data_IF_123865255928
#
_entry.id   IF_123865255928
#
_cell.length_a   1.000
_cell.length_b   1.000
_cell.length_c   1.000
_cell.angle_alpha   90.00
_cell.angle_beta   90.00
_cell.angle_gamma   90.00
#
_symmetry.space_group_name_H-M   'P 1'
#
loop_
_entity.id
_entity.type
_entity.pdbx_description
1 polymer ?
#
# COMPACT_ATOMS: atom_id res chain seq x y z
N UNK A 1 -16.87 8.96 -28.23
CA UNK A 1 -16.58 8.83 -27.02
C UNK A 1 -16.53 9.90 -26.18
N UNK A 2 -16.70 10.02 -25.27
CA UNK A 2 -16.83 11.15 -24.20
C UNK A 2 -15.47 11.61 -23.79
N UNK A 3 -14.48 12.59 -24.26
CA UNK A 3 -13.00 12.64 -23.70
C UNK A 3 -13.13 12.70 -22.40
N UNK A 4 -12.79 12.24 -21.60
CA UNK A 4 -12.28 11.95 -20.20
C UNK A 4 -10.89 12.96 -19.83
N UNK A 5 -11.25 14.11 -19.53
CA UNK A 5 -10.58 15.22 -19.60
C UNK A 5 -10.13 15.47 -17.67
N UNK A 6 -9.06 15.68 -17.08
CA UNK A 6 -8.66 16.20 -15.70
C UNK A 6 -9.67 16.90 -15.11
N UNK A 7 -9.88 16.78 -14.24
CA UNK A 7 -10.42 18.29 -13.60
C UNK A 7 -10.17 18.33 -12.14
N UNK A 8 -10.26 19.65 -11.60
CA UNK A 8 -9.52 19.49 -10.31
C UNK A 8 -10.59 20.66 -9.42
N UNK A 9 -10.02 20.35 -8.19
CA UNK A 9 -10.66 21.85 -7.52
C UNK A 9 -9.95 22.04 -6.65
N UNK A 10 -9.88 23.38 -5.79
CA UNK A 10 -9.09 24.33 -4.91
C UNK A 10 -9.92 24.01 -3.64
N UNK A 11 -8.71 23.89 -2.55
CA UNK A 11 -9.68 23.97 -1.34
C UNK A 11 -10.64 25.35 -0.66
N UNK A 12 -9.77 26.46 -1.54
CA UNK A 12 -10.08 28.01 -1.38
C UNK A 12 -11.25 28.11 -2.41
N UNK A 13 -11.76 26.93 -3.23
CA UNK A 13 -13.09 27.17 -4.16
C UNK A 13 -13.89 27.36 -3.42
N UNK A 14 -15.36 28.07 -3.76
CA UNK A 14 -16.68 28.13 -3.49
C UNK A 14 -17.27 26.88 -2.92
N UNK A 15 -18.31 27.10 -2.25
CA UNK A 15 -18.73 25.83 -1.90
C UNK A 15 -19.55 25.03 -2.48
N UNK A 16 -20.60 25.51 -3.81
CA UNK A 16 -21.12 24.71 -4.81
C UNK A 16 -20.29 24.33 -5.87
N UNK A 17 -19.01 24.63 -6.06
CA UNK A 17 -17.64 24.44 -7.01
C UNK A 17 -17.31 22.88 -6.29
N UNK A 18 -16.90 22.64 -5.05
CA UNK A 18 -15.90 21.35 -3.70
C UNK A 18 -17.56 20.79 -3.89
N UNK A 19 -18.83 20.82 -3.23
CA UNK A 19 -19.79 20.10 -3.39
C UNK A 19 -19.98 19.46 -5.21
N UNK A 20 -19.82 20.20 -5.97
CA UNK A 20 -20.24 19.56 -7.15
C UNK A 20 -19.37 18.34 -7.65
N UNK A 21 -17.69 18.67 -7.72
CA UNK A 21 -16.66 17.72 -7.30
C UNK A 21 -16.60 16.92 -6.92
N UNK A 22 -17.22 16.98 -5.70
CA UNK A 22 -17.61 15.53 -4.93
C UNK A 22 -18.70 14.79 -5.06
N UNK A 23 -19.45 15.73 -5.92
CA UNK A 23 -21.07 14.95 -6.19
C UNK A 23 -20.70 13.63 -7.79
N UNK A 24 -19.58 15.02 -8.29
CA UNK A 24 -19.19 14.01 -9.66
C UNK A 24 -18.53 13.04 -9.00
N UNK A 25 -17.51 12.97 -8.10
CA UNK A 25 -16.70 11.25 -7.73
C UNK A 25 -18.05 10.58 -7.10
N UNK A 26 -19.28 11.08 -6.57
CA UNK A 26 -19.94 9.67 -6.24
C UNK A 26 -20.52 8.56 -7.33
N UNK A 27 -21.03 10.43 -8.34
CA UNK A 27 -21.80 9.61 -9.87
C UNK A 27 -20.69 8.80 -10.23
N UNK A 28 -19.33 9.16 -10.49
CA UNK A 28 -18.64 8.52 -11.32
C UNK A 28 -18.35 7.03 -10.70
N UNK A 29 -17.76 6.60 -9.31
CA UNK A 29 -18.15 5.70 -8.69
C UNK A 29 -19.78 4.77 -8.61
N UNK A 30 -20.57 5.05 -8.35
CA UNK A 30 -22.09 4.88 -8.66
C UNK A 30 -22.57 4.31 -10.30
N UNK A 31 -22.13 5.07 -10.95
CA UNK A 31 -22.56 4.81 -12.38
C UNK A 31 -21.20 3.41 -13.23
N UNK A 32 -19.99 3.18 -12.44
CA UNK A 32 -19.27 2.56 -12.97
C UNK A 32 -18.85 2.92 -14.84
N UNK A 33 -18.93 3.93 -14.46
CA UNK A 33 -18.64 4.75 -16.39
C UNK A 33 -16.94 4.51 -16.62
N UNK A 34 -17.00 4.06 -17.84
CA UNK A 34 -15.81 3.03 -18.35
C UNK A 34 -14.99 2.34 -17.17
N UNK A 35 -15.61 0.87 -17.88
CA UNK A 35 -14.87 -0.16 -17.45
C UNK A 35 -13.03 -0.55 -17.76
N UNK A 36 -12.66 0.88 -18.38
CA UNK A 36 -11.22 0.47 -18.97
C UNK A 36 -10.21 1.46 -19.04
N UNK A 37 -10.70 2.64 -17.77
CA UNK A 37 -10.17 3.89 -17.31
C UNK A 37 -9.53 3.74 -16.05
N UNK A 38 -8.78 3.54 -15.09
CA UNK A 38 -8.37 3.62 -13.84
C UNK A 38 -8.63 4.97 -13.99
N UNK A 39 -8.67 5.88 -11.93
CA UNK A 39 -9.18 6.64 -11.77
C UNK A 39 -8.40 7.21 -10.39
N UNK A 40 -7.82 7.71 -10.58
CA UNK A 40 -6.92 8.23 -9.41
C UNK A 40 -7.44 9.32 -8.86
N UNK A 41 -7.39 10.16 -7.46
CA UNK A 41 -7.59 11.71 -7.07
C UNK A 41 -5.82 11.82 -6.83
N UNK A 42 -5.53 13.11 -7.03
CA UNK A 42 -4.31 13.57 -6.84
C UNK A 42 -3.73 14.72 -6.41
N UNK A 43 -3.28 15.11 -4.97
CA UNK A 43 -3.88 16.19 -4.32
C UNK A 43 -2.03 16.90 -3.79
N UNK A 44 -2.03 17.74 -4.20
CA UNK A 44 -0.81 18.82 -3.99
C UNK A 44 -0.72 19.79 -2.48
N UNK A 45 0.23 19.86 -2.35
CA UNK A 45 0.41 20.87 -1.36
C UNK A 45 0.66 22.33 -2.17
N UNK A 46 0.31 23.51 -1.48
CA UNK A 46 1.26 24.55 -1.76
C UNK A 46 2.90 25.10 -2.29
N UNK A 47 3.48 23.80 -1.49
CA UNK A 47 4.97 23.42 -1.91
C UNK A 47 5.02 22.51 -2.91
N UNK A 48 4.04 21.79 -3.55
CA UNK A 48 4.31 21.48 -4.89
C UNK A 48 4.36 19.57 -4.53
N UNK A 49 4.51 19.38 -3.23
CA UNK A 49 4.51 17.71 -2.41
C UNK A 49 3.22 16.78 -3.21
N UNK A 50 2.94 16.09 -3.30
CA UNK A 50 1.86 15.25 -4.46
C UNK A 50 1.74 13.98 -3.67
N UNK A 51 0.56 13.63 -3.47
CA UNK A 51 -0.29 12.51 -3.01
C UNK A 51 -0.92 11.97 -3.94
N UNK A 52 -1.36 10.70 -4.38
CA UNK A 52 -2.24 9.96 -4.78
C UNK A 52 -3.12 9.04 -4.36
N UNK A 53 -4.14 9.12 -4.17
CA UNK A 53 -5.50 7.95 -3.67
C UNK A 53 -6.02 7.43 -5.00
N UNK A 54 -6.20 6.20 -4.96
CA UNK A 54 -7.17 4.74 -5.17
C UNK A 54 -8.44 5.39 -4.96
N UNK A 55 -9.36 5.53 -6.31
CA UNK A 55 -10.56 5.48 -6.08
C UNK A 55 -11.40 4.03 -5.69
N UNK A 56 -11.10 3.50 -4.75
CA UNK A 56 -11.91 1.84 -4.52
C UNK A 56 -12.63 1.98 -3.76
N UNK A 57 -13.70 0.82 -4.39
CA UNK A 57 -15.44 1.11 -3.77
C UNK A 57 -15.71 1.32 -2.23
N UNK A 58 -16.69 2.53 -2.09
CA UNK A 58 -17.43 2.74 -0.74
C UNK A 58 -16.58 3.26 0.45
N UNK A 59 -15.78 2.79 0.84
CA UNK A 59 -15.63 3.37 2.60
C UNK A 59 -14.52 4.50 2.46
N UNK A 60 -13.35 4.14 1.46
CA UNK A 60 -12.37 5.29 1.61
C UNK A 60 -12.99 6.61 0.69
N UNK A 61 -13.79 6.42 0.04
CA UNK A 61 -14.39 7.48 -0.92
C UNK A 61 -14.99 8.78 0.09
N UNK A 62 -16.27 8.36 1.11
CA UNK A 62 -16.61 8.91 1.65
C UNK A 62 -16.30 10.20 3.02
N UNK A 63 -14.66 9.58 3.53
CA UNK A 63 -14.24 9.98 3.96
C UNK A 63 -13.27 10.88 3.01
N UNK A 64 -12.95 10.65 2.17
CA UNK A 64 -12.08 11.48 1.46
C UNK A 64 -13.00 13.06 0.23
N UNK A 65 -14.32 12.58 0.58
CA UNK A 65 -15.38 13.50 -0.21
C UNK A 65 -15.59 14.40 0.82
N UNK A 66 -16.00 13.85 2.51
CA UNK A 66 -15.80 14.63 3.98
C UNK A 66 -14.52 15.45 3.78
N UNK A 67 -13.32 15.08 3.60
CA UNK A 67 -11.98 16.08 3.50
C UNK A 67 -12.13 17.18 2.45
N UNK A 68 -12.72 16.70 0.96
CA UNK A 68 -12.44 17.78 -0.14
C UNK A 68 -13.88 18.72 0.46
N UNK A 69 -14.47 18.67 0.81
CA UNK A 69 -15.97 19.24 1.04
C UNK A 69 -16.48 20.04 2.69
N UNK A 70 -14.66 19.79 3.26
CA UNK A 70 -14.05 21.08 4.25
C UNK A 70 -15.32 20.33 5.59
N UNK A 71 -16.17 18.90 5.69
CA UNK A 71 -16.81 18.36 6.87
C UNK A 71 -15.75 18.03 7.67
N UNK A 72 -14.64 17.03 7.09
CA UNK A 72 -13.70 16.13 7.83
C UNK A 72 -12.35 16.87 7.80
N UNK A 73 -12.03 16.83 8.94
CA UNK A 73 -10.22 17.35 8.97
C UNK A 73 -9.37 15.80 8.16
N UNK A 74 -8.19 16.34 7.79
CA UNK A 74 -7.48 15.40 7.35
C UNK A 74 -6.89 14.02 8.64
N UNK A 75 -7.12 15.07 9.53
CA UNK A 75 -6.63 14.11 10.88
C UNK A 75 -8.22 13.79 11.38
N UNK A 76 -7.86 12.38 11.94
CA UNK A 76 -8.54 12.43 12.48
C UNK A 76 -8.84 12.40 14.03
N UNK A 77 -8.95 13.81 14.29
CA UNK A 77 -8.96 13.95 16.29
C UNK A 77 -9.95 12.84 17.04
N UNK A 78 -9.68 12.13 17.71
CA UNK A 78 -10.36 11.39 18.96
C UNK A 78 -10.31 13.31 19.87
N UNK A 79 -11.51 12.67 20.92
CA UNK A 79 -11.50 13.79 22.20
C UNK A 79 -10.40 14.06 22.90
N UNK A 80 -9.47 12.82 22.99
CA UNK A 80 -8.74 12.63 24.28
C UNK A 80 -7.30 12.84 23.45
N UNK A 81 -7.21 12.73 22.24
CA UNK A 81 -5.74 13.74 21.77
C UNK A 81 -4.97 15.04 22.11
N UNK A 82 -4.12 15.23 23.05
CA UNK A 82 -3.29 16.40 23.25
C UNK A 82 -2.75 16.84 21.94
N UNK A 83 -2.78 18.08 21.04
CA UNK A 83 -2.90 19.08 20.19
C UNK A 83 -1.35 18.66 19.50
N UNK A 84 -0.81 18.03 18.98
CA UNK A 84 0.39 18.03 18.50
C UNK A 84 0.59 18.39 16.67
N UNK A 85 1.30 19.21 16.64
CA UNK A 85 2.07 19.95 15.42
C UNK A 85 2.78 18.70 14.82
N UNK A 86 2.39 18.24 14.46
CA UNK A 86 3.05 17.01 13.68
C UNK A 86 2.97 17.57 12.37
N UNK A 87 4.49 18.04 11.03
CA UNK A 87 3.61 18.22 9.42
C UNK A 87 2.94 17.55 8.94
N UNK A 88 1.46 18.56 9.14
CA UNK A 88 0.19 17.85 8.63
C UNK A 88 0.55 17.88 6.84
N UNK A 89 -0.36 17.11 6.26
CA UNK A 89 -0.40 17.25 5.20
C UNK A 89 -1.70 17.71 4.54
N UNK A 90 -1.31 18.84 4.77
CA UNK A 90 -2.73 19.91 4.52
C UNK A 90 -2.61 20.45 2.94
N UNK A 91 -3.45 19.58 1.93
CA UNK A 91 -3.75 19.49 0.53
C UNK A 91 -4.05 20.99 0.42
N UNK A 92 -3.80 21.36 -0.52
CA UNK A 92 -4.14 22.91 -1.46
C UNK A 92 -5.36 22.81 -2.53
N UNK A 93 -4.92 21.50 -3.20
CA UNK A 93 -5.64 20.80 -4.44
C UNK A 93 -6.06 19.43 -4.20
N UNK A 94 -7.29 19.60 -5.00
CA UNK A 94 -7.68 17.82 -5.53
C UNK A 94 -8.03 17.75 -6.82
N UNK A 95 -6.99 16.79 -7.96
CA UNK A 95 -7.45 16.66 -8.73
C UNK A 95 -7.98 15.26 -9.30
N UNK A 96 -9.00 14.98 -9.97
CA UNK A 96 -9.02 13.90 -10.58
C UNK A 96 -8.19 13.34 -11.86
N UNK A 97 -7.26 12.56 -11.98
CA UNK A 97 -6.91 11.99 -12.80
C UNK A 97 -7.33 10.70 -13.48
N UNK A 98 -7.37 11.07 -14.86
CA UNK A 98 -7.89 9.65 -15.78
C UNK A 98 -6.81 9.18 -16.55
N UNK A 99 -6.81 7.83 -16.57
CA UNK A 99 -5.71 6.75 -17.02
C UNK A 99 -5.66 6.54 -17.88
N UNK A 100 -5.40 6.81 -19.08
CA UNK A 100 -5.45 5.61 -20.04
C UNK A 100 -4.14 4.90 -19.96
N UNK A 101 -4.34 2.93 -20.19
CA UNK A 101 -2.84 2.47 -20.19
C UNK A 101 -2.34 2.51 -21.48
N UNK A 102 -1.03 2.36 -21.99
CA UNK A 102 -0.81 1.91 -23.01
C UNK A 102 0.56 1.06 -22.71
N UNK A 103 0.33 0.61 -23.33
CA UNK A 103 1.88 -0.39 -23.57
C UNK A 103 2.85 -0.35 -24.85
N UNK A 104 3.99 0.11 -24.02
CA UNK A 104 5.22 0.40 -24.79
C UNK A 104 6.41 -0.37 -24.55
N UNK A 105 6.40 -1.49 -25.53
CA UNK A 105 7.57 -2.59 -25.00
C UNK A 105 7.43 -3.41 -24.05
N UNK A 106 8.17 -3.26 -23.18
CA UNK A 106 7.68 -4.30 -21.55
C UNK A 106 7.32 -2.94 -20.67
N UNK A 107 7.01 -2.02 -20.72
CA UNK A 107 6.79 -0.96 -20.19
C UNK A 107 5.05 -0.46 -20.13
N UNK A 108 4.30 -0.46 -19.17
CA UNK A 108 3.12 0.22 -19.18
C UNK A 108 3.23 1.96 -18.55
N UNK A 109 3.17 2.54 -19.67
CA UNK A 109 3.26 3.75 -19.26
C UNK A 109 1.24 4.54 -19.12
N UNK A 110 1.07 5.28 -18.11
CA UNK A 110 -0.05 5.45 -18.13
C UNK A 110 -0.31 7.20 -18.72
N UNK A 111 -1.26 7.56 -19.56
CA UNK A 111 -1.58 8.91 -20.17
C UNK A 111 -2.76 9.53 -19.71
N UNK A 112 -2.42 10.80 -19.22
CA UNK A 112 -3.47 11.26 -18.69
C UNK A 112 -3.32 12.44 -19.68
N UNK A 113 -5.13 13.16 -19.75
CA UNK A 113 -5.11 14.76 -20.23
C UNK A 113 -5.55 15.85 -19.48
N UNK A 114 -4.64 16.62 -19.50
CA UNK A 114 -5.42 17.74 -18.38
C UNK A 114 -5.55 19.30 -19.65
N UNK A 115 -6.45 20.03 -19.30
CA UNK A 115 -6.09 21.45 -20.07
C UNK A 115 -5.39 22.56 -19.49
N UNK A 116 -4.51 22.97 -19.96
CA UNK A 116 -3.36 24.17 -19.94
C UNK A 116 -4.20 25.10 -19.77
N UNK A 117 -3.76 26.62 -19.27
CA UNK A 117 -4.06 28.11 -19.22
C UNK A 117 -4.90 28.53 -20.35
N UNK A 118 -4.63 28.25 -21.47
CA UNK A 118 -5.26 28.26 -22.52
C UNK A 118 -6.48 27.41 -23.33
N UNK A 119 -6.70 26.65 -22.42
CA UNK A 119 -7.83 25.50 -22.54
C UNK A 119 -7.47 24.48 -23.60
N UNK A 120 -6.53 24.18 -24.15
CA UNK A 120 -5.76 23.26 -25.03
C UNK A 120 -5.75 22.29 -24.23
N UNK A 121 -5.54 20.67 -24.83
CA UNK A 121 -5.63 19.32 -24.26
C UNK A 121 -4.21 19.27 -24.02
N UNK A 122 -3.92 19.24 -22.86
CA UNK A 122 -2.37 18.19 -22.75
C UNK A 122 -2.33 17.25 -22.72
N UNK A 123 -1.04 16.15 -23.09
CA UNK A 123 -0.88 14.85 -22.66
C UNK A 123 -0.18 15.31 -21.61
N UNK A 124 -0.12 14.30 -20.00
CA UNK A 124 0.57 13.85 -19.18
C UNK A 124 0.92 12.55 -19.58
N UNK A 125 2.35 12.10 -19.54
CA UNK A 125 2.60 10.64 -19.52
C UNK A 125 2.98 10.63 -17.89
N UNK A 126 2.46 9.45 -17.64
CA UNK A 126 2.64 9.64 -15.74
C UNK A 126 3.42 8.40 -16.27
N UNK A 127 4.71 7.80 -15.79
CA UNK A 127 5.23 6.48 -15.32
C UNK A 127 4.72 6.00 -14.49
N UNK A 128 4.47 4.39 -14.55
CA UNK A 128 3.93 3.62 -13.58
C UNK A 128 4.70 3.73 -12.05
N UNK A 129 6.13 4.28 -12.14
CA UNK A 129 7.13 4.62 -10.97
C UNK A 129 6.19 5.28 -10.87
N UNK A 130 5.91 6.36 -10.90
CA UNK A 130 5.32 8.02 -10.14
C UNK A 130 4.18 7.86 -9.58
N UNK A 131 2.81 6.55 -10.28
CA UNK A 131 1.84 6.23 -9.35
C UNK A 131 2.80 5.32 -8.46
N UNK A 132 3.29 4.64 -8.59
CA UNK A 132 3.90 3.34 -7.40
C UNK A 132 4.81 3.79 -6.27
N UNK A 133 5.17 5.78 -6.88
CA UNK A 133 6.35 6.16 -5.61
C UNK A 133 5.61 6.95 -4.16
N UNK A 134 4.35 6.59 -4.22
CA UNK A 134 3.27 6.95 -3.02
C UNK A 134 2.82 5.72 -2.37
N UNK A 135 3.00 4.37 -2.71
CA UNK A 135 2.36 3.35 -2.19
C UNK A 135 2.85 2.67 -0.95
N UNK A 136 2.23 3.89 0.15
CA UNK A 136 1.90 3.35 1.87
C UNK A 136 1.89 1.81 1.72
N UNK A 137 2.25 0.98 2.57
CA UNK A 137 1.91 -0.03 2.77
C UNK A 137 0.33 -0.52 2.75
N UNK A 138 -0.03 -1.39 1.48
CA UNK A 138 -1.36 -1.65 1.00
C UNK A 138 -1.71 -2.95 1.41
N UNK A 139 -2.57 -3.90 1.56
CA UNK A 139 -3.18 -4.79 1.17
C UNK A 139 -2.74 -5.68 0.00
N UNK A 140 -1.93 -6.79 0.46
CA UNK A 140 -1.49 -7.67 -0.51
C UNK A 140 -2.18 -7.79 -1.62
N UNK A 141 -2.47 -7.74 -3.09
CA UNK A 141 -3.57 -7.82 -4.25
C UNK A 141 -3.36 -9.17 -4.42
N UNK A 142 -2.88 -10.12 -3.80
CA UNK A 142 -2.52 -11.90 -4.20
C UNK A 142 -3.77 -12.89 -3.09
N UNK A 143 -4.01 -13.34 -3.61
CA UNK A 143 -5.17 -15.06 -2.65
C UNK A 143 -4.14 -16.00 -3.19
N UNK A 144 -3.87 -16.47 -1.89
CA UNK A 144 -3.34 -18.07 -2.01
C UNK A 144 -3.96 -19.20 -2.51
N UNK A 145 -4.03 -19.61 -3.56
CA UNK A 145 -4.49 -20.95 -4.06
C UNK A 145 -3.53 -22.03 -4.14
N UNK A 146 -2.70 -22.29 -3.79
CA UNK A 146 -1.22 -23.07 -3.41
C UNK A 146 -1.75 -24.21 -2.62
N UNK A 147 -2.73 -24.06 -1.92
CA UNK A 147 -3.28 -24.87 -0.42
C UNK A 147 -2.60 -25.13 0.28
N UNK A 148 -1.32 -24.68 0.70
CA UNK A 148 0.02 -24.14 1.72
C UNK A 148 -0.67 -23.16 2.32
N UNK A 149 -0.61 -23.57 3.78
CA UNK A 149 -1.05 -22.33 4.87
C UNK A 149 0.47 -21.41 4.36
N UNK A 150 -0.16 -19.85 4.36
CA UNK A 150 0.29 -18.58 4.03
C UNK A 150 0.34 -17.53 4.91
N UNK A 151 -0.42 -18.25 5.76
CA UNK A 151 -1.27 -17.43 7.06
C UNK A 151 -0.27 -16.67 7.96
N UNK A 152 0.86 -16.95 8.25
CA UNK A 152 2.07 -16.31 8.74
C UNK A 152 2.73 -15.62 7.88
N UNK A 153 2.59 -15.30 6.73
CA UNK A 153 2.91 -13.92 6.12
C UNK A 153 1.55 -13.01 5.46
N UNK A 154 0.80 -13.47 6.39
CA UNK A 154 -0.84 -12.43 6.28
C UNK A 154 -1.68 -13.16 4.79
N UNK A 155 -1.28 -14.05 4.55
CA UNK A 155 -1.79 -14.00 2.33
C UNK A 155 -2.49 -15.27 3.03
N UNK A 156 -3.79 -15.59 2.81
CA UNK A 156 -5.25 -16.04 2.74
C UNK A 156 -5.57 -16.61 1.68
N UNK A 157 -6.67 -17.00 1.51
CA UNK A 157 -6.78 -18.01 0.06
C UNK A 157 -8.19 -16.82 -0.33
N UNK A 158 -8.89 -16.41 0.53
CA UNK A 158 -9.71 -15.65 0.33
C UNK A 158 -9.21 -14.03 1.06
N UNK A 159 -9.88 -12.99 0.50
CA UNK A 159 -9.65 -11.57 1.39
C UNK A 159 -11.29 -11.55 1.99
N UNK A 160 -10.67 -11.78 3.27
CA UNK A 160 -11.37 -11.25 4.64
C UNK A 160 -10.96 -10.69 5.77
N UNK A 161 -11.59 -9.58 5.88
CA UNK A 161 -11.53 -8.36 6.59
C UNK A 161 -10.88 -8.71 8.22
N UNK A 162 -11.55 -9.26 8.64
CA UNK A 162 -11.45 -10.23 10.07
C UNK A 162 -9.44 -10.50 10.30
N UNK A 163 -8.88 -11.19 8.71
CA UNK A 163 -8.21 -11.40 9.05
C UNK A 163 -6.98 -10.69 9.02
N UNK A 164 -7.05 -9.12 8.57
CA UNK A 164 -6.57 -7.94 8.38
C UNK A 164 -6.75 -6.91 9.95
N UNK A 165 -6.66 -7.42 11.09
CA UNK A 165 -6.55 -6.43 11.92
C UNK A 165 -5.23 -5.18 12.02
N UNK A 166 -4.02 -5.76 11.60
CA UNK A 166 -2.90 -5.78 12.04
C UNK A 166 -2.24 -4.79 10.50
N UNK A 167 -1.71 -4.01 10.82
CA UNK A 167 -0.45 -3.88 9.38
C UNK A 167 0.09 -4.86 8.97
N UNK A 168 0.68 -4.92 8.02
CA UNK A 168 1.73 -5.90 7.30
C UNK A 168 2.84 -6.24 8.39
N UNK A 169 3.22 -5.34 8.32
CA UNK A 169 4.85 -4.38 9.21
C UNK A 169 4.41 -5.03 10.94
N UNK A 170 3.41 -4.79 11.55
CA UNK A 170 3.11 -4.97 12.51
C UNK A 170 2.82 -6.76 12.95
N UNK A 171 1.94 -7.08 11.85
CA UNK A 171 1.71 -8.57 11.59
C UNK A 171 3.17 -9.59 12.00
N UNK A 172 3.76 -8.62 10.72
CA UNK A 172 5.54 -9.56 10.69
C UNK A 172 6.28 -9.37 12.46
N UNK A 173 6.15 -8.58 12.81
CA UNK A 173 6.85 -8.39 13.92
C UNK A 173 6.28 -9.25 15.18
N UNK A 174 4.91 -9.42 15.13
CA UNK A 174 3.97 -10.18 15.93
C UNK A 174 5.03 -11.90 15.18
N UNK A 175 4.53 -11.95 14.05
CA UNK A 175 5.09 -13.63 13.91
C UNK A 175 6.85 -14.05 14.10
N UNK A 176 7.49 -12.57 13.93
CA UNK A 176 8.71 -12.88 14.75
C UNK A 176 9.19 -13.17 15.89
N UNK A 177 8.27 -13.01 17.11
CA UNK A 177 8.55 -13.62 17.99
C UNK A 177 9.54 -12.55 18.66
N UNK A 178 10.23 -11.41 18.05
CA UNK A 178 10.98 -10.80 18.71
C UNK A 178 10.45 -9.49 20.08
N UNK A 179 9.16 -9.55 19.44
CA UNK A 179 8.48 -8.43 20.54
C UNK A 179 7.69 -8.71 21.31
N UNK A 180 7.50 -8.53 22.52
CA UNK A 180 6.68 -8.77 23.82
C UNK A 180 5.39 -7.66 23.47
N UNK A 181 3.87 -8.61 24.07
CA UNK A 181 2.69 -8.15 23.63
C UNK A 181 2.72 -6.66 24.14
N UNK A 182 3.34 -6.15 25.34
CA UNK A 182 2.72 -4.65 25.69
C UNK A 182 4.34 -4.07 24.38
N UNK A 183 4.88 -4.17 24.05
CA UNK A 183 5.60 -3.66 22.98
C UNK A 183 4.94 -3.74 21.56
N UNK A 184 3.85 -4.66 21.34
CA UNK A 184 3.10 -4.55 20.09
C UNK A 184 2.28 -3.60 20.05
N UNK A 185 1.66 -3.61 21.54
CA UNK A 185 0.08 -2.95 22.01
C UNK A 185 0.84 -1.23 21.61
N UNK A 186 1.90 -1.03 21.65
CA UNK A 186 2.89 0.23 21.24
C UNK A 186 2.96 0.52 20.12
N UNK A 187 3.99 -0.50 19.45
CA UNK A 187 3.68 -0.11 18.10
C UNK A 187 2.51 -0.27 17.26
N UNK A 188 1.42 -0.48 17.69
CA UNK A 188 0.39 -0.62 17.00
C UNK A 188 -0.38 1.26 17.43
N UNK A 189 -0.11 1.57 18.70
CA UNK A 189 -0.46 3.02 19.08
C UNK A 189 0.52 3.82 18.35
N UNK A 190 1.80 3.50 17.73
CA UNK A 190 2.51 4.42 16.78
C UNK A 190 2.14 4.25 15.48
N UNK A 191 1.96 3.09 14.99
CA UNK A 191 1.82 3.23 13.81
C UNK A 191 -0.18 3.37 13.67
N UNK A 192 -0.50 4.28 13.72
CA UNK A 192 -1.89 4.31 14.06
C UNK A 192 -2.63 3.93 12.35
N UNK A 193 -2.01 4.00 11.65
CA UNK A 193 -2.03 4.38 10.05
C UNK A 193 -1.83 2.06 9.34
N UNK A 194 -2.37 2.05 8.87
CA UNK A 194 -2.56 0.81 8.46
C UNK A 194 -1.20 0.55 7.52
N UNK A 195 -0.36 1.45 7.35
CA UNK A 195 0.50 2.26 5.79
C UNK A 195 1.89 2.82 6.98
N UNK A 196 3.00 1.85 7.22
CA UNK A 196 4.33 2.22 7.87
C UNK A 196 5.52 2.41 6.67
N UNK A 197 5.36 3.50 6.52
CA UNK A 197 6.77 4.12 5.47
C UNK A 197 8.23 3.56 6.34
N UNK A 198 8.89 3.37 5.30
CA UNK A 198 10.07 2.92 5.44
C UNK A 198 11.32 3.44 6.21
N UNK A 199 10.81 5.33 6.05
CA UNK A 199 11.18 6.15 6.93
C UNK A 199 11.38 6.11 8.07
N UNK A 200 9.86 5.45 8.93
CA UNK A 200 9.78 5.46 10.41
C UNK A 200 10.73 3.71 11.19
N UNK A 201 11.11 2.86 10.07
CA UNK A 201 11.44 1.42 10.70
C UNK A 201 13.06 2.17 11.20
N UNK A 202 13.40 3.28 10.75
CA UNK A 202 14.67 3.77 11.84
C UNK A 202 14.62 4.49 13.51
N UNK A 203 13.32 4.86 13.31
CA UNK A 203 12.77 5.36 14.78
C UNK A 203 12.59 4.19 15.53
N UNK A 204 11.59 3.49 15.00
CA UNK A 204 10.80 2.34 15.72
C UNK A 204 12.27 1.26 16.10
N UNK A 205 13.07 1.41 15.35
CA UNK A 205 14.63 0.05 15.72
C UNK A 205 14.91 1.11 16.84
N UNK A 206 15.24 2.18 17.04
CA UNK A 206 15.75 3.03 18.14
C UNK A 206 14.78 2.93 19.46
N UNK A 207 13.74 3.43 19.05
CA UNK A 207 12.48 3.21 20.29
C UNK A 207 12.66 2.16 21.02
N UNK A 208 12.33 0.77 20.27
CA UNK A 208 11.88 -0.45 21.04
C UNK A 208 13.54 -1.63 20.69
N UNK A 209 14.69 -1.01 20.61
CA UNK A 209 15.99 -1.38 20.66
C UNK A 209 15.86 -2.50 19.58
N UNK A 210 15.33 -2.38 18.54
CA UNK A 210 15.45 -3.40 17.79
C UNK A 210 15.73 -3.41 16.27
N UNK A 211 16.68 -4.06 16.04
CA UNK A 211 17.52 -3.91 14.59
C UNK A 211 16.74 -4.63 13.54
N UNK A 212 16.25 -3.86 11.80
CA UNK A 212 15.47 -4.34 11.46
C UNK A 212 16.34 -4.54 9.95
N UNK A 213 16.08 -5.75 9.13
CA UNK A 213 16.79 -5.69 7.93
C UNK A 213 15.07 -6.36 6.60
N UNK A 214 15.50 -4.98 5.80
CA UNK A 214 14.19 -5.12 5.04
C UNK A 214 14.90 -5.82 3.76
N UNK A 215 14.36 -6.51 3.30
CA UNK A 215 15.08 -7.21 1.72
C UNK A 215 13.93 -7.27 0.74
N UNK A 216 13.91 -6.33 -0.46
CA UNK A 216 12.78 -5.74 -1.70
C UNK A 216 13.72 -6.83 -2.97
N UNK A 217 12.46 -7.33 -3.42
CA UNK A 217 12.64 -8.24 -4.52
C UNK A 217 12.66 -6.81 -5.41
N UNK A 218 14.10 -6.97 -6.21
CA UNK A 218 13.97 -6.45 -8.03
C UNK A 218 13.27 -7.21 -8.59
N UNK A 219 12.46 -6.17 -9.78
CA UNK A 219 11.91 -7.09 -10.37
C UNK A 219 12.32 -7.20 -11.60
N UNK A 220 13.59 -5.89 -11.91
CA UNK A 220 14.23 -6.44 -13.27
C UNK A 220 15.33 -7.54 -13.51
N UNK A 221 15.57 -8.06 -12.43
CA UNK A 221 17.00 -8.83 -12.16
C UNK A 221 16.54 -10.13 -11.63
N UNK A 222 15.11 -10.07 -10.39
CA UNK A 222 14.71 -11.06 -10.26
C UNK A 222 15.40 -11.30 -8.65
N UNK A 223 15.76 -10.41 -7.79
CA UNK A 223 17.25 -10.57 -7.28
C UNK A 223 16.95 -9.84 -6.03
N UNK A 224 16.91 -10.83 -4.98
CA UNK A 224 17.01 -10.06 -3.50
C UNK A 224 17.76 -8.99 -3.06
N UNK A 225 17.50 -7.72 -2.65
CA UNK A 225 18.04 -6.60 -2.72
C UNK A 225 17.69 -6.16 -0.96
N UNK A 226 19.56 -6.09 -0.29
CA UNK A 226 18.71 -4.91 1.10
C UNK A 226 18.50 -3.71 0.72
N UNK A 227 17.08 -3.41 1.28
CA UNK A 227 16.61 -1.86 1.36
C UNK A 227 17.34 -1.47 2.63
N UNK A 228 16.51 -1.70 3.38
CA UNK A 228 16.68 -1.32 4.92
C UNK A 228 18.24 -1.90 5.70
N UNK A 229 18.50 -2.08 6.40
CA UNK A 229 19.69 -2.61 7.47
C UNK A 229 19.97 -1.57 8.80
N UNK A 230 19.08 -1.30 9.69
CA UNK A 230 19.89 -0.57 10.63
C UNK A 230 20.81 -1.13 11.39
N UNK A 231 21.47 -2.56 11.39
CA UNK A 231 22.18 -2.36 12.39
C UNK A 231 23.52 -1.63 11.05
N UNK A 232 23.57 -1.45 10.16
CA UNK A 232 24.71 -0.74 9.56
C UNK A 232 24.72 1.12 10.25
N UNK A 233 23.49 1.05 11.26
CA UNK A 233 23.13 2.42 11.25
C UNK A 233 24.19 2.55 13.03
N UNK A 234 25.15 3.63 13.06
CA UNK A 234 25.79 3.97 14.16
C UNK A 234 25.20 3.91 15.88
N UNK A 235 23.85 4.45 15.39
CA UNK A 235 22.97 4.59 16.21
C UNK A 235 22.56 3.45 16.88
N UNK A 236 22.18 2.24 16.14
CA UNK A 236 21.27 1.14 16.13
C UNK A 236 22.06 -0.39 16.54
N UNK A 237 23.61 -0.19 16.19
CA UNK A 237 24.50 -1.48 15.81
C UNK A 237 24.91 -1.88 17.15
N UNK A 238 24.83 -1.12 18.49
CA UNK A 238 24.58 -1.85 19.78
C UNK A 238 23.41 -2.81 19.89
N UNK A 239 22.40 -2.81 19.30
CA UNK A 239 21.02 -3.53 19.49
C UNK A 239 20.77 -5.30 19.10
N UNK A 240 21.10 -5.89 20.25
CA UNK A 240 21.00 -7.23 19.98
C UNK A 240 19.69 -7.88 19.57
N UNK A 241 18.69 -7.50 19.62
CA UNK A 241 17.38 -7.69 18.89
C UNK A 241 17.32 -7.68 17.13
N UNK A 242 16.68 -8.87 16.31
CA UNK A 242 16.82 -8.18 15.07
C UNK A 242 15.69 -8.70 14.43
N UNK A 243 15.14 -8.24 13.10
CA UNK A 243 13.67 -8.46 12.25
C UNK A 243 14.19 -8.53 11.19
N UNK A 244 14.09 -9.74 10.40
CA UNK A 244 14.31 -9.35 9.02
C UNK A 244 13.15 -9.53 8.09
N UNK A 245 12.80 -8.91 7.30
CA UNK A 245 11.59 -8.64 6.63
C UNK A 245 11.82 -8.54 5.07
N UNK A 246 10.81 -9.24 4.30
CA UNK A 246 11.09 -8.99 2.76
C UNK A 246 9.72 -8.00 2.67
N UNK A 247 10.13 -7.00 1.98
CA UNK A 247 9.17 -5.87 1.09
C UNK A 247 8.78 -6.70 -0.57
N UNK A 248 7.88 -6.96 -0.59
CA UNK A 248 6.71 -7.28 -2.04
C UNK A 248 5.51 -6.90 -2.60
N UNK A 249 5.77 -5.98 -3.39
CA UNK A 249 4.33 -5.32 -4.03
C UNK A 249 3.95 -4.12 -2.77
N UNK A 250 4.69 -3.86 -1.95
CA UNK A 250 4.39 -2.81 -0.83
C UNK A 250 3.70 -3.43 0.40
N UNK A 251 3.72 -5.03 0.31
CA UNK A 251 3.66 -6.07 1.76
C UNK A 251 4.50 -5.84 2.69
N UNK A 252 4.93 -6.07 3.57
CA UNK A 252 5.82 -6.18 4.49
C UNK A 252 5.49 -8.33 5.05
N UNK A 253 6.40 -8.72 4.80
CA UNK A 253 6.27 -10.56 5.16
C UNK A 253 7.46 -10.68 6.39
N UNK A 254 7.34 -11.80 7.65
CA UNK A 254 8.47 -11.78 7.77
C UNK A 254 9.31 -12.61 6.79
N UNK A 255 10.86 -12.68 6.83
CA UNK A 255 11.73 -13.46 6.36
C UNK A 255 11.91 -15.04 6.83
N UNK A 256 10.97 -15.92 6.73
CA UNK A 256 10.92 -16.70 7.37
C UNK A 256 10.84 -18.01 6.17
N UNK A 257 11.88 -19.63 6.82
CA UNK A 257 11.43 -20.33 6.03
C UNK A 257 10.42 -21.10 6.33
N UNK A 258 9.16 -21.14 5.06
CA UNK A 258 8.42 -22.04 5.26
C UNK A 258 8.56 -23.51 5.06
N UNK A 259 7.91 -24.48 5.91
CA UNK A 259 8.02 -26.02 5.53
C UNK A 259 7.66 -26.37 3.93
N UNK A 260 7.48 -25.73 3.20
CA UNK A 260 7.25 -26.21 1.71
C UNK A 260 8.52 -26.15 0.54
N UNK A 261 8.59 -27.11 -0.16
CA UNK A 261 9.72 -26.91 -1.25
C UNK A 261 8.85 -26.41 -2.49
N UNK A 262 10.04 -25.70 -3.15
CA UNK A 262 9.91 -25.05 -4.76
C UNK A 262 9.35 -26.19 -5.57
N UNK A 263 10.07 -27.26 -5.21
CA UNK A 263 9.65 -28.60 -5.98
C UNK A 263 7.73 -28.93 -5.86
N UNK A 264 7.80 -29.47 -4.43
CA UNK A 264 6.34 -29.29 -4.56
C UNK A 264 5.10 -28.55 -5.22
N UNK A 265 5.62 -26.99 -4.91
CA UNK A 265 4.85 -25.82 -5.73
C UNK A 265 4.57 -26.18 -6.98
N UNK A 266 5.15 -26.43 -7.94
CA UNK A 266 5.71 -26.65 -9.50
C UNK A 266 5.08 -27.69 -9.46
N UNK A 267 4.82 -29.15 -8.47
CA UNK A 267 4.68 -30.37 -9.15
C UNK A 267 3.42 -31.02 -8.25
N UNK A 268 2.79 -30.11 -7.96
CA UNK A 268 1.57 -30.50 -7.00
C UNK A 268 1.18 -31.66 -7.60
N UNK A 269 -0.02 -31.33 -8.45
CA UNK A 269 -0.52 -32.47 -8.94
C UNK A 269 0.11 -33.74 -9.06
N UNK A 270 1.12 -33.97 -9.83
CA UNK A 270 2.01 -35.07 -10.04
C UNK A 270 2.23 -35.54 -8.57
N UNK A 271 2.66 -34.98 -7.69
CA UNK A 271 3.06 -35.62 -6.24
C UNK A 271 1.54 -36.13 -5.45
N UNK A 272 -0.04 -35.55 -5.96
CA UNK A 272 -0.98 -35.82 -5.51
C UNK A 272 -1.32 -37.51 -6.18
N UNK A 273 -1.34 -37.67 -7.47
CA UNK A 273 -1.35 -38.86 -8.41
C UNK A 273 -0.27 -39.64 -7.98
N UNK A 274 0.69 -39.65 -7.91
CA UNK A 274 1.56 -40.83 -7.47
C UNK A 274 1.98 -40.80 -6.05
N UNK A 275 1.26 -40.19 -5.10
CA UNK A 275 1.51 -40.44 -3.76
C UNK A 275 -0.11 -40.51 -2.71
N UNK A 276 -1.40 -41.06 -3.73
CA UNK A 276 -2.35 -40.51 -3.40
C UNK A 276 -2.87 -40.50 -1.13
N UNK A 277 -2.42 -41.49 -0.72
CA UNK A 277 -2.33 -41.92 0.36
C UNK A 277 -1.45 -40.97 0.97
N UNK A 278 -0.55 -40.43 0.82
CA UNK A 278 0.46 -39.45 1.49
C UNK A 278 -0.19 -38.13 2.22
N UNK A 279 -0.14 -38.29 3.40
CA UNK A 279 -0.37 -36.77 3.96
C UNK A 279 0.00 -35.50 3.26
N UNK A 280 -0.81 -34.35 3.22
CA UNK A 280 -0.39 -33.20 2.56
C UNK A 280 1.34 -32.38 3.19
N UNK A 281 0.90 -32.32 4.36
CA UNK A 281 2.45 -31.90 4.91
C UNK A 281 3.63 -32.40 4.55
N UNK A 282 3.70 -33.97 4.80
CA UNK A 282 4.51 -34.92 4.21
C UNK A 282 4.96 -34.45 2.54
N UNK A 283 3.93 -34.36 1.95
CA UNK A 283 4.45 -34.01 0.61
C UNK A 283 5.07 -32.91 0.12
N UNK A 284 4.56 -31.47 0.99
CA UNK A 284 5.57 -30.38 0.83
C UNK A 284 6.24 -30.32 1.03
N UNK A 285 7.37 -31.67 1.86
CA UNK A 285 8.79 -31.55 1.70
C UNK A 285 9.69 -32.32 0.93
N UNK A 286 8.49 -32.82 -0.26
CA UNK A 286 9.16 -33.89 -1.07
C UNK A 286 9.93 -32.25 -1.87
N UNK A 287 11.22 -33.06 -2.07
CA UNK A 287 12.88 -32.22 -3.16
C UNK A 287 12.37 -32.95 -4.64
#
# INVERSE_FOLDING_TARGET
MKQTINFKVYVGDDEDKRLAFCESIRIMIRERINVNLSRVIRTSKLNGNQKWFTVSENQNVENLIGHIAGYISFETNCSDMNPYMGDSFIPSTYEVVFLQSKKEGNKTIFISKTLNEDNEVIQEEIDEEQLRMNLDGELLPFTNHSGVDLSVLQIYPEVNPKNYSDNCFIYACIQSCVFIDLEIETLQMEIKTKKSPNNKINDIAKRFRCNFVVKRIDKEIDVMRVNINTQRNKKCRSFKRCVELILYKDHYMIDLKLPVTTYYLKHKEMLKQKFPSMDQQKMQLIR
#
